data_IF_562221753850
#
_entry.id   IF_562221753850
#
_cell.length_a   1.000
_cell.length_b   1.000
_cell.length_c   1.000
_cell.angle_alpha   90.00
_cell.angle_beta   90.00
_cell.angle_gamma   90.00
#
_symmetry.space_group_name_H-M   'P 1'
#
loop_
_entity.id
_entity.type
_entity.pdbx_description
1 polymer ?
#
# COMPACT_ATOMS: atom_id res chain seq x y z
N UNK A 1 15.57 6.61 -14.12
CA UNK A 1 15.07 8.20 -14.68
C UNK A 1 13.36 7.79 -14.51
N UNK A 2 13.19 6.20 -15.08
CA UNK A 2 11.56 6.16 -15.05
C UNK A 2 10.68 6.73 -14.03
N UNK A 3 10.55 6.67 -12.89
CA UNK A 3 9.97 7.47 -11.67
C UNK A 3 9.32 8.96 -11.49
N UNK A 4 10.06 9.69 -12.15
CA UNK A 4 10.09 10.91 -12.24
C UNK A 4 9.35 11.95 -13.74
N UNK A 5 9.00 11.53 -14.55
CA UNK A 5 8.01 11.98 -15.83
C UNK A 5 6.51 11.49 -15.89
N UNK A 6 6.07 10.38 -15.14
CA UNK A 6 4.46 10.52 -15.21
C UNK A 6 4.35 11.28 -13.53
N UNK A 7 4.78 11.75 -13.02
CA UNK A 7 4.58 13.08 -12.28
C UNK A 7 4.69 14.40 -13.17
N UNK A 8 4.82 14.64 -14.34
CA UNK A 8 4.54 16.34 -15.59
C UNK A 8 2.39 16.56 -14.96
N UNK A 9 2.72 18.01 -14.78
CA UNK A 9 1.35 18.61 -14.50
C UNK A 9 0.40 18.17 -15.77
N UNK A 10 0.92 17.57 -16.34
CA UNK A 10 -0.17 17.39 -18.12
C UNK A 10 -1.25 16.81 -17.59
N UNK A 11 -2.13 17.67 -17.77
CA UNK A 11 -4.08 17.36 -17.48
C UNK A 11 -4.26 16.98 -19.07
N UNK A 12 -3.72 17.03 -19.78
CA UNK A 12 -3.87 16.86 -21.28
C UNK A 12 -5.28 15.46 -21.08
N UNK A 13 -4.48 14.09 -20.45
CA UNK A 13 -5.01 13.21 -20.50
C UNK A 13 -6.76 12.72 -20.01
N UNK A 14 -7.21 14.10 -19.02
CA UNK A 14 -8.00 14.42 -18.26
C UNK A 14 -9.44 14.03 -19.59
N UNK A 15 -9.10 14.40 -20.29
CA UNK A 15 -9.97 14.96 -21.61
C UNK A 15 -10.47 13.26 -21.93
N UNK A 16 -9.83 12.46 -21.97
CA UNK A 16 -10.24 11.58 -22.46
C UNK A 16 -10.87 10.46 -21.32
N UNK A 17 -10.61 10.77 -20.10
CA UNK A 17 -11.29 9.65 -19.09
C UNK A 17 -12.34 10.51 -17.91
N UNK A 18 -12.90 9.96 -17.39
CA UNK A 18 -13.66 10.47 -16.58
C UNK A 18 -12.69 10.15 -14.74
N UNK A 19 -13.01 11.89 -14.45
CA UNK A 19 -12.79 11.42 -12.95
C UNK A 19 -12.76 10.42 -12.17
N UNK A 20 -14.19 10.03 -12.34
CA UNK A 20 -14.61 8.84 -11.60
C UNK A 20 -13.37 7.52 -11.68
N UNK A 21 -13.04 6.95 -12.85
CA UNK A 21 -12.10 6.12 -13.12
C UNK A 21 -10.41 6.41 -13.16
N UNK A 22 -10.25 7.44 -12.56
CA UNK A 22 -8.72 7.94 -12.59
C UNK A 22 -7.88 7.01 -11.34
N UNK A 23 -8.25 6.60 -10.40
CA UNK A 23 -7.57 5.59 -9.45
C UNK A 23 -8.30 4.62 -9.34
N UNK A 24 -9.26 4.14 -10.60
CA UNK A 24 -9.51 2.88 -10.76
C UNK A 24 -8.12 1.85 -10.39
N UNK A 25 -8.29 0.39 -10.17
CA UNK A 25 -7.30 -0.32 -10.35
C UNK A 25 -6.95 -0.83 -11.88
N UNK A 26 -5.67 -1.12 -12.24
CA UNK A 26 -5.56 -1.76 -13.72
C UNK A 26 -5.94 -2.89 -13.65
N UNK A 27 -6.47 -3.31 -12.73
CA UNK A 27 -7.05 -5.17 -12.50
C UNK A 27 -8.70 -5.21 -12.94
N UNK A 28 -8.64 -4.14 -12.98
CA UNK A 28 -10.39 -4.08 -13.68
C UNK A 28 -10.45 -3.97 -15.27
N UNK A 29 -9.25 -4.38 -15.97
CA UNK A 29 -9.39 -4.48 -17.44
C UNK A 29 -9.26 -5.83 -17.99
N UNK A 30 -10.41 -6.25 -18.11
CA UNK A 30 -10.63 -7.09 -18.93
C UNK A 30 -10.20 -7.76 -19.65
N UNK A 31 -9.37 -9.57 -20.15
CA UNK A 31 -8.55 -9.73 -20.82
C UNK A 31 -8.71 -9.04 -22.31
N UNK A 32 -10.61 -8.70 -22.73
CA UNK A 32 -10.71 -8.64 -24.19
C UNK A 32 -10.14 -7.03 -24.09
N UNK A 33 -10.28 -5.97 -23.28
CA UNK A 33 -9.74 -4.98 -23.58
C UNK A 33 -8.31 -4.87 -23.69
N UNK A 34 -7.24 -5.74 -22.90
CA UNK A 34 -6.60 -5.83 -22.59
C UNK A 34 -5.86 -6.18 -23.95
N UNK A 35 -5.87 -7.55 -24.68
CA UNK A 35 -5.95 -7.71 -25.90
C UNK A 35 -6.45 -6.78 -26.96
N UNK A 36 -7.48 -5.88 -26.88
CA UNK A 36 -7.85 -5.01 -27.75
C UNK A 36 -6.74 -3.73 -27.76
N UNK A 37 -6.00 -3.65 -26.25
CA UNK A 37 -4.83 -2.39 -25.92
C UNK A 37 -3.85 -2.94 -27.47
N UNK A 38 -3.46 -4.32 -26.85
CA UNK A 38 -2.70 -5.27 -27.51
C UNK A 38 -1.85 -5.04 -28.80
N UNK A 39 -3.43 -5.62 -29.58
CA UNK A 39 -3.44 -5.31 -31.10
C UNK A 39 -2.69 -3.58 -31.72
N UNK A 40 -3.47 -2.96 -30.75
CA UNK A 40 -2.76 -1.38 -31.25
C UNK A 40 -0.92 -1.54 -30.99
N UNK A 41 -0.91 -1.59 -29.61
CA UNK A 41 0.43 -1.86 -29.02
C UNK A 41 1.54 -2.72 -29.28
N UNK A 42 1.13 -3.64 -30.16
CA UNK A 42 2.27 -4.77 -30.70
C UNK A 42 2.27 -4.19 -31.93
N UNK A 43 1.82 -3.05 -32.88
CA UNK A 43 2.10 -2.28 -34.42
C UNK A 43 3.65 -1.63 -33.82
N UNK A 44 4.56 -1.48 -34.54
CA UNK A 44 6.18 -1.16 -34.17
C UNK A 44 5.19 -0.11 -35.12
N UNK A 45 5.04 0.84 -34.31
CA UNK A 45 5.35 2.67 -35.24
C UNK A 45 6.72 3.57 -34.97
N UNK A 46 7.23 3.47 -35.81
CA UNK A 46 8.44 4.17 -35.77
C UNK A 46 8.27 5.94 -35.95
N UNK A 47 7.98 5.90 -34.10
CA UNK A 47 8.15 7.77 -34.19
C UNK A 47 9.43 8.64 -34.55
N UNK A 48 9.05 9.68 -35.17
CA UNK A 48 10.35 10.40 -36.11
C UNK A 48 10.93 11.67 -35.13
N UNK A 49 9.97 11.70 -33.77
CA UNK A 49 10.66 11.94 -32.76
C UNK A 49 10.73 11.69 -31.27
N UNK A 50 11.74 11.99 -31.06
CA UNK A 50 12.05 11.39 -29.44
C UNK A 50 11.39 10.48 -29.07
N UNK A 51 12.93 9.64 -28.62
CA UNK A 51 13.23 8.68 -27.20
C UNK A 51 12.75 7.49 -26.81
N UNK A 52 11.53 7.42 -27.41
CA UNK A 52 10.68 6.03 -26.81
C UNK A 52 10.39 5.58 -28.03
N UNK A 53 10.11 4.18 -27.81
CA UNK A 53 9.33 2.97 -28.93
C UNK A 53 7.36 3.50 -28.51
N UNK A 54 6.77 4.08 -29.73
CA UNK A 54 5.60 3.47 -29.15
C UNK A 54 4.72 2.43 -29.12
N UNK A 55 5.53 1.26 -29.04
CA UNK A 55 5.35 -0.18 -28.86
C UNK A 55 5.01 -0.70 -27.63
N UNK A 56 4.83 -2.03 -27.05
CA UNK A 56 5.01 -2.59 -25.82
C UNK A 56 6.53 -2.25 -24.88
N UNK A 57 7.38 -2.01 -25.54
CA UNK A 57 8.90 -2.06 -25.41
C UNK A 57 9.02 -0.11 -24.51
N UNK A 58 7.86 0.47 -25.33
CA UNK A 58 8.04 2.12 -24.73
C UNK A 58 7.20 1.86 -23.38
N UNK A 59 6.17 1.11 -23.43
CA UNK A 59 5.06 1.02 -22.27
C UNK A 59 5.69 0.09 -21.23
N UNK A 60 6.42 -0.92 -21.36
CA UNK A 60 7.49 -1.33 -20.14
C UNK A 60 8.36 -0.67 -19.93
N UNK A 61 9.55 0.22 -20.53
CA UNK A 61 10.15 1.31 -19.94
C UNK A 61 9.94 1.85 -18.94
N UNK A 62 8.38 3.01 -19.36
CA UNK A 62 7.28 3.69 -18.84
C UNK A 62 7.61 3.36 -17.55
N UNK A 63 6.65 2.22 -17.55
CA UNK A 63 5.66 1.68 -16.43
C UNK A 63 6.95 1.35 -15.05
N UNK A 64 8.52 1.16 -15.80
CA UNK A 64 9.40 0.67 -15.45
C UNK A 64 9.99 -0.85 -14.96
N UNK A 65 9.36 -1.51 -15.40
CA UNK A 65 9.67 -3.18 -15.62
C UNK A 65 10.78 -3.12 -16.08
N UNK A 66 10.97 -4.52 -15.22
CA UNK A 66 12.56 -5.16 -16.03
C UNK A 66 13.43 -5.24 -17.20
N UNK A 67 14.44 -5.16 -17.93
CA UNK A 67 14.70 -5.23 -19.03
C UNK A 67 15.02 -6.87 -19.50
N UNK A 68 15.14 -7.33 -18.47
CA UNK A 68 15.10 -8.75 -18.47
C UNK A 68 13.35 -9.86 -18.67
N UNK A 69 12.09 -8.99 -18.03
CA UNK A 69 11.47 -9.44 -18.29
C UNK A 69 10.52 -9.20 -20.13
N UNK A 70 11.26 -7.92 -20.52
CA UNK A 70 10.88 -7.45 -21.70
C UNK A 70 11.87 -8.29 -22.74
N UNK A 71 13.08 -8.71 -22.21
CA UNK A 71 13.64 -9.77 -23.27
C UNK A 71 13.03 -11.16 -23.32
N UNK A 72 12.30 -11.75 -22.11
CA UNK A 72 11.67 -12.62 -22.22
C UNK A 72 10.48 -12.79 -22.77
N UNK A 73 9.17 -12.02 -23.45
CA UNK A 73 7.92 -12.08 -24.07
C UNK A 73 8.13 -11.72 -25.47
N UNK A 74 10.14 -11.54 -25.80
CA UNK A 74 10.34 -11.01 -27.24
C UNK A 74 9.83 -12.28 -28.47
N UNK A 75 9.49 -13.67 -27.77
CA UNK A 75 9.47 -14.29 -28.78
C UNK A 75 7.96 -14.70 -28.81
N UNK A 76 6.76 -13.88 -27.82
CA UNK A 76 5.58 -13.97 -27.29
C UNK A 76 4.83 -13.27 -28.78
N UNK A 77 3.43 -13.90 -29.37
CA UNK A 77 2.82 -12.95 -30.42
C UNK A 77 2.21 -12.21 -29.65
N UNK A 78 1.69 -11.75 -28.49
CA UNK A 78 0.74 -10.89 -28.00
C UNK A 78 1.63 -10.15 -26.57
N UNK A 79 2.88 -9.55 -27.18
CA UNK A 79 3.88 -8.54 -26.28
C UNK A 79 3.12 -8.12 -25.40
N UNK A 80 2.47 -7.05 -25.70
CA UNK A 80 1.43 -5.94 -25.11
C UNK A 80 0.97 -6.77 -23.92
N UNK A 81 0.30 -7.56 -24.30
CA UNK A 81 -1.12 -8.02 -23.29
C UNK A 81 -0.07 -8.45 -21.90
N UNK A 82 1.07 -9.25 -22.13
CA UNK A 82 1.87 -9.52 -21.20
C UNK A 82 2.47 -8.16 -20.26
N UNK A 83 3.19 -7.41 -21.18
CA UNK A 83 3.20 -6.20 -20.39
C UNK A 83 1.85 -5.60 -19.28
N UNK A 84 0.88 -5.48 -19.96
CA UNK A 84 -0.37 -5.28 -19.49
C UNK A 84 -0.90 -6.31 -17.92
N UNK A 85 -0.85 -6.59 -18.27
CA UNK A 85 -0.71 -8.36 -17.18
C UNK A 85 0.09 -8.65 -16.19
N UNK A 86 1.40 -7.85 -16.73
CA UNK A 86 2.45 -7.98 -15.64
C UNK A 86 2.44 -6.15 -14.79
N UNK A 87 1.71 -5.80 -15.22
CA UNK A 87 1.18 -4.58 -14.64
C UNK A 87 0.68 -4.37 -13.78
N UNK A 88 -0.62 -5.34 -14.34
CA UNK A 88 -1.73 -5.51 -13.41
C UNK A 88 -1.76 -6.06 -12.08
N UNK A 89 -0.66 -6.82 -12.27
CA UNK A 89 -0.46 -7.64 -10.61
C UNK A 89 0.36 -6.76 -9.96
N UNK A 90 0.97 -5.43 -10.41
CA UNK A 90 1.53 -4.51 -9.07
C UNK A 90 2.71 -5.03 -8.41
N UNK A 91 3.58 -6.08 -8.44
CA UNK A 91 4.34 -6.37 -8.00
C UNK A 91 5.84 -6.04 -9.07
N UNK A 92 6.08 -5.69 -10.01
CA UNK A 92 6.65 -5.42 -10.79
C UNK A 92 6.95 -4.17 -11.58
N UNK A 93 6.26 -3.04 -11.41
CA UNK A 93 6.31 -1.83 -12.04
C UNK A 93 6.09 -0.87 -10.78
N UNK A 94 6.93 0.17 -11.38
CA UNK A 94 7.50 1.32 -10.52
C UNK A 94 6.61 2.70 -10.35
N UNK A 95 5.22 2.04 -11.61
CA UNK A 95 4.02 2.87 -11.65
C UNK A 95 3.03 2.48 -10.74
N UNK A 96 2.09 2.66 -10.17
CA UNK A 96 0.70 2.54 -9.66
C UNK A 96 0.23 1.87 -11.16
N UNK A 97 -0.50 0.60 -10.62
CA UNK A 97 -1.59 0.28 -11.87
C UNK A 97 -2.96 0.63 -11.61
N UNK A 98 -3.14 2.18 -12.17
CA UNK A 98 -4.33 2.76 -12.54
C UNK A 98 -4.55 2.95 -13.67
N UNK A 99 -6.19 2.98 -13.85
CA UNK A 99 -6.70 2.98 -15.56
C UNK A 99 -5.89 4.41 -15.54
N UNK A 100 -6.04 5.40 -14.82
CA UNK A 100 -5.20 7.10 -15.14
C UNK A 100 -4.19 7.01 -15.65
N UNK A 101 -2.92 6.50 -14.96
CA UNK A 101 -1.39 6.12 -15.12
C UNK A 101 -1.75 5.00 -16.54
N UNK A 102 -2.78 4.20 -17.27
CA UNK A 102 -2.47 3.48 -18.24
C UNK A 102 -2.65 5.05 -19.12
N UNK A 103 -3.90 5.82 -19.27
CA UNK A 103 -4.12 6.76 -20.65
C UNK A 103 -2.87 7.73 -20.23
N UNK A 104 -2.21 8.32 -19.31
CA UNK A 104 -1.44 9.09 -19.15
C UNK A 104 -0.31 8.28 -20.08
N UNK A 105 0.38 6.83 -19.56
CA UNK A 105 1.42 6.29 -20.21
C UNK A 105 1.07 6.27 -21.85
N UNK A 106 -0.39 5.79 -21.86
CA UNK A 106 -0.55 5.43 -24.12
C UNK A 106 -0.79 6.87 -24.35
N UNK A 107 -0.94 8.12 -23.97
CA UNK A 107 -0.55 9.44 -24.68
C UNK A 107 0.56 9.35 -24.53
N UNK A 108 1.54 9.35 -23.77
CA UNK A 108 2.74 9.66 -23.80
C UNK A 108 3.54 8.75 -24.57
N UNK A 109 3.21 8.04 -25.10
CA UNK A 109 3.85 6.78 -26.65
C UNK A 109 3.26 7.60 -27.54
N UNK A 110 2.61 8.67 -27.72
CA UNK A 110 2.02 9.27 -28.80
C UNK A 110 0.81 8.59 -29.72
N UNK A 111 0.35 7.41 -28.86
CA UNK A 111 -0.88 6.82 -29.18
C UNK A 111 -2.62 6.96 -28.79
N UNK A 112 -3.00 8.11 -29.24
CA UNK A 112 -4.36 8.72 -29.41
C UNK A 112 -4.91 8.32 -30.31
N UNK A 113 -4.13 7.16 -31.22
CA UNK A 113 -5.43 6.87 -31.73
C UNK A 113 -5.74 5.36 -31.26
N UNK A 114 -5.78 5.09 -30.16
CA UNK A 114 -5.89 3.49 -29.22
C UNK A 114 -7.20 4.37 -28.76
N UNK A 115 -7.60 5.74 -28.68
CA UNK A 115 -8.61 6.37 -27.20
C UNK A 115 -9.81 6.29 -28.13
N UNK A 116 -10.27 6.17 -29.61
CA UNK A 116 -11.67 6.21 -29.80
C UNK A 116 -12.38 4.78 -29.78
N UNK A 117 -10.96 3.73 -30.00
CA UNK A 117 -11.86 2.22 -30.06
C UNK A 117 -11.76 2.04 -28.82
N UNK A 118 -10.34 1.81 -27.72
CA UNK A 118 -10.42 1.31 -26.98
C UNK A 118 -11.28 1.94 -25.60
N UNK A 119 -11.58 3.31 -25.28
CA UNK A 119 -11.99 4.14 -24.41
C UNK A 119 -12.95 3.59 -23.98
N UNK A 120 -14.33 2.81 -25.12
CA UNK A 120 -15.39 2.81 -24.59
C UNK A 120 -15.41 1.70 -23.49
N UNK A 121 -14.50 0.51 -24.22
CA UNK A 121 -13.97 -0.46 -23.52
C UNK A 121 -13.68 -0.24 -21.96
N UNK A 122 -12.79 0.47 -21.85
CA UNK A 122 -12.11 0.49 -20.68
C UNK A 122 -13.07 1.19 -19.28
N UNK A 123 -14.01 2.26 -20.18
CA UNK A 123 -15.05 2.88 -19.30
C UNK A 123 -15.82 2.04 -18.89
N UNK A 124 -16.38 0.94 -20.11
CA UNK A 124 -17.18 0.12 -19.57
C UNK A 124 -16.68 -1.11 -18.87
N UNK A 125 -15.30 -1.39 -18.29
CA UNK A 125 -14.65 -2.38 -17.69
C UNK A 125 -14.60 -2.14 -16.38
N UNK A 126 -14.31 -0.29 -16.55
CA UNK A 126 -14.08 0.52 -15.16
C UNK A 126 -15.77 0.57 -14.59
N UNK A 127 -16.80 0.85 -15.48
CA UNK A 127 -18.10 0.86 -14.62
C UNK A 127 -18.98 0.06 -14.65
N UNK A 128 -18.24 -1.47 -14.81
CA UNK A 128 -18.65 -3.37 -14.81
C UNK A 128 -17.35 -3.22 -13.47
N UNK A 129 -16.28 -2.79 -13.17
CA UNK A 129 -16.14 -3.26 -11.97
C UNK A 129 -16.46 -2.65 -11.00
N UNK A 130 -16.95 -1.10 -11.21
CA UNK A 130 -17.84 -0.40 -10.32
C UNK A 130 -18.71 -1.29 -9.36
N UNK A 131 -19.59 -1.37 -10.62
CA UNK A 131 -21.48 -2.17 -10.84
C UNK A 131 -20.63 -3.40 -10.20
N UNK A 132 -19.53 -4.08 -10.34
CA UNK A 132 -19.93 -5.45 -9.78
C UNK A 132 -19.35 -5.76 -8.35
N UNK A 133 -18.58 -4.29 -7.98
CA UNK A 133 -18.29 -3.93 -6.75
C UNK A 133 -19.52 -2.99 -6.34
N UNK A 134 -20.92 -3.23 -6.86
CA UNK A 134 -21.85 -2.18 -6.21
C UNK A 134 -23.11 -3.60 -6.62
N UNK A 135 -23.01 -4.63 -7.77
CA UNK A 135 -24.00 -5.95 -7.76
C UNK A 135 -24.10 -6.53 -6.63
N UNK A 136 -22.70 -7.28 -6.55
CA UNK A 136 -22.18 -7.88 -4.95
C UNK A 136 -22.79 -6.82 -3.69
N UNK A 137 -23.89 -5.69 -3.92
CA UNK A 137 -24.93 -5.64 -2.88
C UNK A 137 -25.72 -6.73 -1.83
N UNK A 138 -25.14 -7.30 -1.68
CA UNK A 138 -25.04 -7.78 -0.13
C UNK A 138 -25.01 -6.53 0.57
N UNK A 139 -25.96 -5.60 1.44
CA UNK A 139 -26.04 -4.28 1.86
C UNK A 139 -24.50 -4.30 2.52
N UNK A 140 -24.28 -2.65 1.59
CA UNK A 140 -22.30 -2.05 2.02
C UNK A 140 -22.08 -2.32 3.20
N UNK A 141 -22.90 -2.61 4.37
CA UNK A 141 -22.26 -2.78 5.74
C UNK A 141 -21.45 -4.03 5.63
N UNK A 142 -21.12 -4.95 4.83
CA UNK A 142 -20.57 -6.04 4.78
C UNK A 142 -18.79 -6.42 4.43
N UNK A 143 -18.52 -5.42 3.07
CA UNK A 143 -17.02 -5.22 3.38
C UNK A 143 -16.35 -4.31 3.13
N UNK A 144 -17.22 -3.00 3.64
CA UNK A 144 -16.51 -2.18 4.66
C UNK A 144 -16.42 -2.69 6.22
N UNK A 145 -16.86 -3.44 6.70
CA UNK A 145 -16.61 -4.10 7.39
C UNK A 145 -15.18 -4.75 7.81
N UNK A 146 -14.77 -5.31 6.94
CA UNK A 146 -13.59 -6.11 6.87
C UNK A 146 -12.12 -5.02 6.55
N UNK A 147 -12.06 -4.25 7.55
CA UNK A 147 -10.24 -3.94 8.05
C UNK A 147 -9.25 -4.28 7.52
N UNK A 148 -9.17 -5.31 8.16
CA UNK A 148 -7.98 -6.43 8.08
C UNK A 148 -8.36 -7.93 7.63
N UNK A 149 -6.81 -8.62 7.19
CA UNK A 149 -7.29 -9.94 6.97
C UNK A 149 -7.73 -10.77 7.81
N UNK A 150 -7.46 -10.51 8.83
CA UNK A 150 -8.11 -11.61 9.67
C UNK A 150 -9.45 -11.56 9.71
N UNK A 151 -10.47 -10.38 8.98
CA UNK A 151 -11.13 -10.03 9.92
C UNK A 151 -12.40 -11.02 8.94
N UNK A 152 -13.60 -11.99 10.15
CA UNK A 152 -14.42 -13.49 9.25
C UNK A 152 -15.78 -12.42 9.07
N UNK A 153 -16.71 -13.13 8.13
CA UNK A 153 -17.95 -12.39 7.90
C UNK A 153 -18.48 -12.12 9.24
N UNK A 154 -19.19 -11.01 9.89
CA UNK A 154 -19.97 -10.70 10.58
C UNK A 154 -19.00 -10.75 12.35
N UNK A 155 -17.97 -11.13 11.99
CA UNK A 155 -16.68 -11.16 13.20
C UNK A 155 -15.43 -10.59 13.06
N UNK A 156 -15.72 -9.33 13.41
CA UNK A 156 -14.26 -8.23 13.56
C UNK A 156 -12.98 -8.61 14.31
N UNK A 157 -11.85 -8.76 13.88
CA UNK A 157 -10.86 -8.69 14.41
C UNK A 157 -10.80 -7.78 15.56
N UNK A 158 -10.60 -7.92 16.50
CA UNK A 158 -10.39 -7.01 17.71
C UNK A 158 -8.42 -7.55 18.37
N UNK A 159 -7.98 -6.55 18.16
CA UNK A 159 -6.46 -6.63 18.40
C UNK A 159 -6.20 -5.89 19.58
N UNK A 160 -5.12 -6.52 20.99
CA UNK A 160 -4.39 -6.03 22.01
C UNK A 160 -4.03 -4.47 21.70
N UNK A 161 -3.03 -4.74 20.55
CA UNK A 161 -1.94 -3.59 20.14
C UNK A 161 -1.57 -3.60 18.96
N UNK A 162 -1.98 -2.43 18.32
CA UNK A 162 -1.51 -1.55 17.19
C UNK A 162 0.44 -1.80 17.04
N UNK A 163 1.00 -1.82 16.31
CA UNK A 163 2.37 -1.60 15.77
C UNK A 163 2.80 -0.55 15.16
N UNK A 164 2.49 0.46 15.54
CA UNK A 164 3.34 1.68 14.50
C UNK A 164 5.03 1.36 14.12
N UNK A 165 5.10 1.44 13.10
CA UNK A 165 6.88 1.55 12.92
C UNK A 165 7.33 1.71 11.59
N UNK A 166 8.07 2.59 10.74
CA UNK A 166 8.94 2.16 9.85
C UNK A 166 8.74 1.07 8.67
N UNK A 167 8.08 1.03 8.28
CA UNK A 167 7.85 -0.33 6.48
C UNK A 167 8.99 0.21 6.11
N UNK A 168 9.73 1.07 5.66
CA UNK A 168 10.80 1.12 4.38
C UNK A 168 12.22 0.59 5.22
N UNK A 169 12.34 0.25 6.37
CA UNK A 169 13.30 0.12 7.51
C UNK A 169 13.43 -1.68 7.46
N UNK A 170 14.31 -2.04 7.28
CA UNK A 170 14.03 -3.97 7.10
C UNK A 170 14.42 -4.36 8.67
N UNK A 171 15.72 -3.49 9.11
CA UNK A 171 15.56 -3.62 10.67
C UNK A 171 14.88 -3.36 11.40
N UNK A 172 13.49 -2.25 11.05
CA UNK A 172 12.48 -1.99 12.36
C UNK A 172 11.57 -3.37 11.95
N UNK A 173 11.37 -3.29 10.63
CA UNK A 173 10.46 -4.58 10.17
C UNK A 173 11.05 -6.36 11.17
N UNK A 174 12.45 -6.34 11.35
CA UNK A 174 13.16 -7.94 11.83
C UNK A 174 12.62 -7.95 13.45
N UNK A 175 13.13 -6.12 14.27
CA UNK A 175 12.59 -6.17 15.32
C UNK A 175 11.15 -6.28 15.96
N UNK A 176 10.49 -5.64 14.93
CA UNK A 176 8.92 -5.80 15.05
C UNK A 176 8.29 -7.27 14.60
N UNK A 177 8.83 -8.41 13.84
CA UNK A 177 8.69 -9.13 14.01
C UNK A 177 8.55 -10.08 15.18
N UNK A 178 9.93 -10.14 15.65
CA UNK A 178 10.82 -10.39 17.27
C UNK A 178 9.64 -10.24 18.24
N UNK A 179 9.10 -8.81 18.45
CA UNK A 179 8.58 -8.10 19.29
C UNK A 179 6.83 -8.76 19.75
N UNK A 180 6.13 -9.15 18.18
CA UNK A 180 4.98 -9.50 17.87
C UNK A 180 5.40 -11.09 18.00
N UNK A 181 6.43 -11.58 17.60
CA UNK A 181 6.32 -12.94 18.36
C UNK A 181 6.52 -13.12 20.14
N UNK A 182 7.13 -13.07 20.25
CA UNK A 182 7.15 -12.36 22.06
C UNK A 182 6.24 -12.13 22.75
N UNK A 183 5.34 -11.16 22.30
CA UNK A 183 3.82 -11.06 22.86
C UNK A 183 2.87 -11.63 22.71
N UNK A 184 2.69 -12.22 21.34
CA UNK A 184 1.73 -13.47 20.81
C UNK A 184 2.01 -14.67 21.37
N UNK A 185 3.56 -14.65 21.99
CA UNK A 185 3.86 -16.27 22.98
C UNK A 185 3.49 -16.25 24.28
N UNK A 186 3.26 -17.60 24.82
CA UNK A 186 3.16 -17.64 26.40
C UNK A 186 4.40 -16.73 26.64
N UNK A 187 3.93 -16.27 27.88
CA UNK A 187 2.79 -16.22 28.75
C UNK A 187 1.24 -15.46 28.52
N UNK A 188 2.00 -14.13 27.28
CA UNK A 188 1.23 -12.78 27.13
C UNK A 188 -0.19 -13.38 26.04
N UNK A 189 0.45 -14.21 25.29
CA UNK A 189 -0.97 -14.32 24.17
C UNK A 189 -2.19 -13.11 23.90
N UNK A 190 -1.21 -12.24 23.42
CA UNK A 190 -1.64 -11.01 22.66
C UNK A 190 -2.04 -11.31 21.58
N UNK A 191 -3.09 -10.50 21.19
CA UNK A 191 -3.61 -10.04 19.29
C UNK A 191 -2.90 -8.70 18.77
N UNK A 192 -1.60 -8.94 18.23
CA UNK A 192 -1.13 -7.79 17.71
C UNK A 192 -1.21 -7.41 16.15
N UNK A 193 -1.60 -5.94 15.95
CA UNK A 193 -1.33 -5.89 14.55
C UNK A 193 -0.18 -5.54 14.30
N UNK A 194 -0.09 -5.71 12.98
CA UNK A 194 1.38 -5.15 12.23
C UNK A 194 0.89 -5.20 10.63
N UNK A 195 0.90 -4.42 9.60
CA UNK A 195 0.54 -3.99 8.53
C UNK A 195 0.97 -4.99 7.58
N UNK A 196 2.32 -5.30 7.89
CA UNK A 196 2.91 -6.47 6.95
C UNK A 196 1.87 -8.19 6.93
N UNK A 197 1.35 -8.33 8.14
CA UNK A 197 0.86 -9.39 8.45
C UNK A 197 -0.88 -9.07 7.77
N UNK A 198 -1.25 -8.14 8.64
CA UNK A 198 -2.81 -7.84 8.66
C UNK A 198 -3.29 -6.83 7.99
N UNK A 199 -2.36 -6.30 7.06
CA UNK A 199 -3.20 -5.03 6.52
C UNK A 199 -3.41 -5.22 5.24
N UNK A 200 -4.92 -4.53 4.77
CA UNK A 200 -5.38 -4.54 3.59
C UNK A 200 -4.34 -4.14 2.39
N UNK A 201 -4.29 -4.46 1.69
CA UNK A 201 -3.35 -3.90 -0.11
C UNK A 201 -4.39 -3.00 -0.62
N UNK A 202 -3.90 -1.91 -1.21
CA UNK A 202 -4.78 -1.43 -2.01
C UNK A 202 -4.09 0.55 -1.57
N UNK A 203 -5.66 0.96 -1.95
CA UNK A 203 -5.21 2.94 -2.17
C UNK A 203 -6.59 3.20 -1.32
N UNK A 204 -6.06 3.88 0.03
CA UNK A 204 -6.36 4.24 1.29
C UNK A 204 -6.07 3.12 2.87
N UNK A 205 -4.52 3.12 2.63
CA UNK A 205 -3.86 2.72 3.45
C UNK A 205 -3.54 3.20 5.13
N UNK A 206 -3.81 4.52 4.58
CA UNK A 206 -3.65 5.37 5.91
C UNK A 206 -5.20 5.66 6.65
N UNK A 207 -5.95 5.91 5.70
CA UNK A 207 -7.42 5.59 6.00
C UNK A 207 -7.76 4.51 6.50
N UNK A 208 -6.82 3.25 6.45
CA UNK A 208 -7.64 2.22 7.16
C UNK A 208 -6.75 1.82 8.93
N UNK A 209 -5.62 2.07 8.72
CA UNK A 209 -4.47 2.18 9.50
C UNK A 209 -5.61 2.99 10.84
N UNK A 210 -5.74 4.21 10.63
CA UNK A 210 -6.86 4.95 10.95
C UNK A 210 -7.43 4.48 11.97
N UNK A 211 -8.71 3.48 11.13
CA UNK A 211 -9.97 3.16 11.15
C UNK A 211 -9.44 1.49 12.91
N UNK A 212 -8.44 1.12 11.71
CA UNK A 212 -8.11 -0.13 12.92
C UNK A 212 -7.52 0.46 13.96
N UNK A 213 -7.12 1.29 14.27
CA UNK A 213 -6.39 2.20 15.61
C UNK A 213 -7.26 2.50 16.71
N UNK A 214 -8.34 2.75 15.51
CA UNK A 214 -9.56 3.55 16.49
C UNK A 214 -10.42 2.59 16.69
N UNK A 215 -11.00 1.89 16.18
CA UNK A 215 -12.28 1.05 16.28
C UNK A 215 -11.75 -0.30 16.57
N UNK A 216 -10.01 -1.08 16.27
CA UNK A 216 -9.79 -2.77 16.43
C UNK A 216 -8.80 -2.97 17.54
N UNK A 217 -8.23 -1.69 17.86
CA UNK A 217 -7.18 -1.71 18.86
C UNK A 217 -6.93 -0.72 19.98
N UNK A 218 -6.21 -1.88 21.25
CA UNK A 218 -6.65 -1.25 22.54
C UNK A 218 -5.58 -0.69 22.82
N UNK A 219 -4.73 -0.93 23.07
CA UNK A 219 -3.50 -0.23 22.90
C UNK A 219 -2.25 -0.54 22.06
N UNK A 220 -1.56 0.65 21.66
CA UNK A 220 -0.40 0.99 20.59
C UNK A 220 1.18 0.83 21.26
N UNK A 221 1.98 0.34 20.18
CA UNK A 221 3.25 0.40 20.61
C UNK A 221 4.11 1.06 19.09
N UNK A 222 4.53 1.99 19.59
CA UNK A 222 5.47 2.75 18.66
C UNK A 222 6.57 2.61 18.51
N UNK A 223 7.50 2.07 17.76
CA UNK A 223 8.90 1.49 17.01
C UNK A 223 9.39 2.99 16.48
N UNK A 224 10.04 3.25 17.45
CA UNK A 224 11.37 4.65 17.61
C UNK A 224 12.81 4.17 17.03
N UNK A 225 12.61 4.04 15.56
CA UNK A 225 14.14 3.92 15.19
C UNK A 225 14.45 5.19 14.07
N UNK A 226 15.96 5.09 14.09
CA UNK A 226 16.49 6.41 13.13
C UNK A 226 15.71 6.74 12.07
N UNK A 227 14.68 5.78 11.28
CA UNK A 227 14.08 6.17 10.47
C UNK A 227 12.63 6.79 10.45
N UNK A 228 12.48 6.96 12.23
CA UNK A 228 11.11 6.84 12.48
C UNK A 228 10.55 8.64 11.90
N UNK A 229 11.97 9.25 12.44
CA UNK A 229 11.45 10.95 11.78
C UNK A 229 11.40 11.19 10.59
N UNK A 230 11.21 10.32 9.97
CA UNK A 230 11.79 10.67 8.05
C UNK A 230 10.06 9.96 7.27
N UNK A 231 9.53 9.48 8.45
CA UNK A 231 8.00 8.43 7.61
C UNK A 231 6.66 9.24 8.54
N UNK A 232 6.13 10.31 8.04
CA UNK A 232 5.12 11.27 8.11
C UNK A 232 3.55 10.17 8.61
N UNK A 233 3.42 9.19 7.71
CA UNK A 233 2.46 7.76 8.99
C UNK A 233 2.63 7.51 9.69
N UNK A 234 4.28 6.84 10.12
CA UNK A 234 4.43 6.75 11.97
C UNK A 234 4.38 8.12 12.82
N UNK A 235 4.42 9.25 12.23
CA UNK A 235 4.38 11.12 12.78
C UNK A 235 2.95 10.81 13.07
N UNK A 236 1.72 10.64 11.90
CA UNK A 236 0.47 10.84 12.20
C UNK A 236 -0.66 10.08 12.79
N UNK A 237 0.22 8.38 12.82
CA UNK A 237 -0.30 7.83 13.86
C UNK A 237 -0.10 7.62 15.06
N UNK A 238 1.32 7.81 15.46
CA UNK A 238 1.39 8.10 16.86
C UNK A 238 0.68 9.28 17.49
N UNK A 239 0.39 10.52 16.47
CA UNK A 239 0.38 11.43 17.26
C UNK A 239 -1.45 11.18 17.32
N UNK A 240 -2.66 10.50 16.86
CA UNK A 240 -3.43 10.25 16.61
C UNK A 240 -3.70 9.03 17.65
N UNK A 241 -3.06 8.43 18.00
CA UNK A 241 -2.79 6.81 18.95
C UNK A 241 -2.56 7.81 20.53
N UNK A 242 -2.08 9.25 20.83
CA UNK A 242 -1.85 9.74 21.68
C UNK A 242 -3.00 10.46 21.81
N UNK A 243 -3.67 10.88 20.92
CA UNK A 243 -5.02 11.38 21.28
C UNK A 243 -6.14 10.57 21.75
N UNK A 244 -6.24 9.53 21.47
CA UNK A 244 -7.11 8.23 21.64
C UNK A 244 -6.65 8.07 23.06
N UNK A 245 -5.34 7.59 23.27
CA UNK A 245 -5.58 7.57 25.13
C UNK A 245 -5.62 8.78 25.81
N UNK A 246 -5.50 9.85 25.62
CA UNK A 246 -5.78 11.06 26.16
C UNK A 246 -7.48 10.98 26.00
N UNK A 247 -8.27 10.45 25.06
CA UNK A 247 -9.98 10.95 25.31
C UNK A 247 -10.16 8.97 26.23
N UNK A 248 -9.71 8.35 25.98
CA UNK A 248 -9.74 6.69 26.62
C UNK A 248 -8.46 6.44 27.56
N UNK A 249 -8.17 6.56 28.93
CA UNK A 249 -7.43 6.05 29.45
C UNK A 249 -7.13 4.90 29.96
N UNK A 250 -8.30 3.88 29.25
CA UNK A 250 -7.54 2.25 29.15
C UNK A 250 -6.77 1.94 28.10
N UNK A 251 -6.87 2.82 27.37
CA UNK A 251 -5.69 3.06 25.88
C UNK A 251 -4.55 3.38 26.94
N UNK A 252 -3.68 2.71 26.12
CA UNK A 252 -2.18 3.11 26.51
C UNK A 252 -1.10 2.66 25.38
N UNK A 253 -0.05 3.83 25.19
CA UNK A 253 0.55 4.17 24.31
C UNK A 253 2.01 3.88 25.02
N UNK A 254 3.12 2.86 24.25
CA UNK A 254 4.03 2.74 24.77
C UNK A 254 5.10 2.75 23.50
N UNK A 255 5.98 4.01 23.65
CA UNK A 255 7.41 4.55 22.70
C UNK A 255 8.72 2.92 22.88
N UNK A 256 8.68 2.53 21.97
CA UNK A 256 9.91 1.41 22.18
C UNK A 256 11.35 1.94 21.52
N UNK A 257 12.41 2.24 22.17
CA UNK A 257 13.86 2.95 21.30
C UNK A 257 14.34 1.87 20.74
N UNK A 258 14.71 1.84 19.80
CA UNK A 258 15.90 0.81 18.75
C UNK A 258 16.87 1.13 18.97
N UNK A 259 18.34 0.23 19.21
CA UNK A 259 19.72 0.88 18.49
C UNK A 259 19.43 1.83 17.73
N UNK A 260 20.39 2.49 18.10
CA UNK A 260 20.83 4.06 16.85
C UNK A 260 19.52 5.20 17.23
N UNK A 261 18.19 4.95 18.13
CA UNK A 261 17.74 6.08 18.19
C UNK A 261 18.16 6.82 19.28
N UNK A 262 18.17 8.33 19.48
CA UNK A 262 18.70 9.12 20.45
C UNK A 262 16.83 9.51 21.02
N UNK A 263 17.07 9.42 22.73
CA UNK A 263 16.49 10.29 23.48
C UNK A 263 16.51 11.51 23.07
N UNK A 264 16.82 12.41 22.61
CA UNK A 264 16.87 13.47 22.18
C UNK A 264 15.80 13.91 21.63
N UNK A 265 15.72 12.74 20.02
CA UNK A 265 14.58 12.94 19.08
C UNK A 265 13.40 12.20 19.07
N UNK A 266 12.98 11.97 20.50
CA UNK A 266 12.01 11.75 20.62
C UNK A 266 10.59 12.42 20.54
N UNK A 267 9.75 12.57 19.88
CA UNK A 267 8.74 13.55 19.13
C UNK A 267 8.03 14.08 20.35
N UNK A 268 7.49 15.30 20.44
CA UNK A 268 6.83 16.05 21.75
C UNK A 268 5.95 15.19 22.15
N UNK A 269 4.80 14.89 21.34
CA UNK A 269 3.66 14.20 22.01
C UNK A 269 3.73 12.75 22.39
N UNK A 270 5.20 12.25 22.18
CA UNK A 270 5.11 10.83 22.91
C UNK A 270 6.51 10.92 24.05
N UNK A 271 6.75 12.30 24.28
CA UNK A 271 7.40 13.06 25.33
C UNK A 271 7.01 12.36 27.23
N UNK A 272 5.63 12.35 26.91
CA UNK A 272 5.26 11.96 28.53
C UNK A 272 4.76 10.84 28.29
N UNK A 273 5.36 9.94 27.46
CA UNK A 273 5.25 8.44 27.64
C UNK A 273 6.22 7.89 28.30
N UNK A 274 6.11 6.35 29.23
CA UNK A 274 7.10 5.86 29.72
C UNK A 274 7.90 5.32 28.30
N UNK A 275 9.05 5.89 27.66
CA UNK A 275 9.28 5.01 26.82
C UNK A 275 10.62 3.75 27.46
N UNK A 276 10.60 2.34 26.48
CA UNK A 276 11.45 1.15 26.60
C UNK A 276 12.42 1.28 25.90
N UNK A 277 13.51 0.83 26.09
CA UNK A 277 15.07 0.49 25.37
C UNK A 277 15.63 -0.83 25.48
N UNK A 278 15.39 -0.61 24.07
CA UNK A 278 16.17 -1.85 23.46
C UNK A 278 17.81 -1.82 23.00
N UNK A 279 18.67 -2.22 23.41
CA UNK A 279 20.00 -1.79 22.68
C UNK A 279 20.72 -3.26 21.84
N UNK A 280 19.22 -4.34 21.50
CA UNK A 280 20.32 -4.91 20.78
C UNK A 280 20.62 -6.67 21.58
N UNK A 281 20.54 -6.64 23.07
CA UNK A 281 20.82 -7.20 23.80
C UNK A 281 19.53 -8.41 24.24
N UNK A 282 19.48 -9.44 24.02
CA UNK A 282 17.96 -9.87 24.36
C UNK A 282 17.56 -10.55 26.16
N UNK A 283 17.45 -9.02 26.57
CA UNK A 283 16.83 -9.18 28.15
C UNK A 283 15.25 -8.96 28.23
N UNK A 284 15.40 -10.79 28.14
CA UNK A 284 14.56 -11.37 28.59
C UNK A 284 13.71 -10.99 29.58
N UNK A 285 14.57 -10.30 30.72
CA UNK A 285 13.31 -9.67 31.43
C UNK A 285 12.62 -8.56 31.05
N UNK A 286 13.06 -7.44 30.96
CA UNK A 286 12.63 -6.17 30.22
C UNK A 286 11.68 -6.53 28.88
N UNK A 287 12.03 -7.80 28.27
CA UNK A 287 10.72 -7.82 27.39
C UNK A 287 9.48 -8.54 27.93
N UNK A 288 9.74 -9.03 28.91
CA UNK A 288 8.22 -9.43 30.25
C UNK A 288 7.82 -8.10 30.73
N UNK A 289 8.67 -7.56 31.54
CA UNK A 289 8.43 -6.06 32.35
C UNK A 289 7.45 -4.88 31.13
N UNK A 290 8.00 -4.95 30.27
CA UNK A 290 7.27 -3.89 28.84
C UNK A 290 5.80 -4.91 28.28
N UNK A 291 5.86 -6.03 28.39
CA UNK A 291 5.11 -6.82 28.02
C UNK A 291 3.63 -6.62 29.12
N UNK A 292 3.99 -6.90 30.22
CA UNK A 292 3.36 -6.47 31.62
C UNK A 292 2.95 -5.17 31.55
N UNK A 293 3.97 -4.25 31.40
CA UNK A 293 3.15 -3.40 31.07
C UNK A 293 2.09 -2.76 30.13
N UNK A 294 1.63 -3.86 29.07
CA UNK A 294 0.91 -3.27 28.48
C UNK A 294 -0.40 -4.63 28.67
N UNK A 295 -0.12 -6.08 29.53
CA UNK A 295 -1.13 -6.81 29.95
C UNK A 295 -1.63 -6.19 30.81
N UNK A 296 -1.20 -5.35 32.11
CA UNK A 296 -2.12 -5.46 33.43
C UNK A 296 -3.20 -4.52 33.10
N UNK A 297 -3.42 -3.80 32.35
CA UNK A 297 -4.89 -3.32 31.89
C UNK A 297 -5.80 -3.54 31.03
N UNK A 298 -5.80 -5.35 30.51
CA UNK A 298 -6.56 -6.19 29.90
C UNK A 298 -7.34 -7.11 30.28
#
# INVERSE_FOLDING_TARGET
MASTFLRDNDTTWTRYLDRRYHEIELSALTDETALELSSYLDIRIYSLDDNWFSDYTGLAELIGLNFGFVKSIQCETTKSFRVIREWQTGQSAKVIPNIGNLVRALLRLGREDIFPDCMPNISRDAEQYLNNHHENWAPIGALYDSLTTDDLPGKPAIYDVFIIYNEDSERCEFFVRELVRNLESSPFHLKCYFSQRSGLFGVMRLDNFTRVLEERCKHSIVVLSPEYNNCETCSFLSSMAVLLSARNRSRRIVPILIDGYQESQIPDVLRMQNAWRFPGNEDHVQWRRMALSVCRFC
#
